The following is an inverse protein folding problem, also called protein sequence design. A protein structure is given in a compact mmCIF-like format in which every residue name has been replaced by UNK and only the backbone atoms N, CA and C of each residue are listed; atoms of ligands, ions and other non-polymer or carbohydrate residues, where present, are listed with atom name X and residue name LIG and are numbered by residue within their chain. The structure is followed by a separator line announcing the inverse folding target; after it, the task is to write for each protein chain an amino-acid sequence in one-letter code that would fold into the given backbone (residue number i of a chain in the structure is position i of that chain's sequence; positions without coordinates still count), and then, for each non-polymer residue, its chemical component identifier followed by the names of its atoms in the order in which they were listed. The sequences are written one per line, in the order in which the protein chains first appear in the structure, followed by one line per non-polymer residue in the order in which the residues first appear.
data_IF_167681030480
#
_entry.id   IF_167681030480
#
_cell.length_a   1.000
_cell.length_b   1.000
_cell.length_c   1.000
_cell.angle_alpha   90.00
_cell.angle_beta   90.00
_cell.angle_gamma   90.00
#
_symmetry.space_group_name_H-M   'P 1'
#
loop_
_entity.id
_entity.type
_entity.pdbx_description
1 polymer ?
#
# COMPACT_ATOMS: atom_id res chain seq x y z
N UNK A 1 -0.38 -2.30 11.61
CA UNK A 1 0.25 -3.29 11.09
C UNK A 1 0.66 -2.28 9.62
N UNK A 2 2.18 -2.32 9.30
CA UNK A 2 2.63 -1.63 8.05
C UNK A 2 2.14 -2.23 6.77
N UNK A 3 1.80 -1.41 5.60
CA UNK A 3 1.33 -1.65 4.42
C UNK A 3 2.51 -2.70 4.01
N UNK A 4 3.61 -3.00 4.31
CA UNK A 4 4.63 -3.97 3.50
C UNK A 4 4.09 -5.20 4.00
N UNK A 5 3.60 -5.17 5.07
CA UNK A 5 3.12 -6.46 5.88
C UNK A 5 2.00 -6.96 5.20
N UNK A 6 1.09 -6.05 5.40
CA UNK A 6 -0.47 -6.13 4.71
C UNK A 6 -0.31 -6.81 2.97
N UNK A 7 0.99 -5.92 2.31
CA UNK A 7 1.01 -6.61 0.80
C UNK A 7 1.71 -8.26 1.22
N UNK A 8 2.77 -8.33 1.89
CA UNK A 8 2.80 -9.61 1.66
C UNK A 8 1.86 -10.65 1.92
N UNK A 9 1.47 -9.96 2.76
CA UNK A 9 -0.11 -11.09 3.26
C UNK A 9 -1.25 -11.21 2.09
N UNK A 10 -0.75 -10.15 1.26
CA UNK A 10 -2.31 -10.57 0.78
C UNK A 10 -1.47 -11.37 -0.76
N UNK A 11 -0.09 -10.96 -1.26
CA UNK A 11 -0.20 -12.00 -2.00
C UNK A 11 0.62 -13.30 -1.39
N UNK A 12 0.71 -13.76 -0.44
CA UNK A 12 0.74 -14.62 0.53
C UNK A 12 -0.64 -15.39 0.57
N UNK A 13 -2.00 -14.90 1.08
CA UNK A 13 -3.09 -15.41 1.04
C UNK A 13 -4.00 -14.43 0.10
N UNK A 14 -4.38 -15.16 -0.67
CA UNK A 14 -5.87 -14.70 -1.94
C UNK A 14 -6.95 -14.63 -0.85
N UNK A 15 -7.27 -13.63 -0.59
CA UNK A 15 -8.60 -12.81 0.01
C UNK A 15 -8.85 -13.87 0.76
N UNK A 16 -9.07 -13.16 1.98
CA UNK A 16 -10.38 -13.10 2.99
C UNK A 16 -10.58 -12.00 3.60
N UNK A 17 -12.33 -12.06 4.01
CA UNK A 17 -13.35 -10.46 3.45
C UNK A 17 -13.58 -10.09 4.92
N UNK A 18 -13.52 -9.09 5.08
CA UNK A 18 -14.14 -8.07 5.93
C UNK A 18 -15.61 -8.50 6.68
N UNK A 19 -15.51 -8.72 7.97
CA UNK A 19 -16.90 -8.30 9.06
C UNK A 19 -16.16 -7.93 10.06
N UNK A 20 -17.33 -6.57 10.73
CA UNK A 20 -16.48 -6.37 11.81
C UNK A 20 -16.90 -4.79 12.32
N UNK A 21 -17.10 -3.98 11.09
CA UNK A 21 -17.04 -2.61 11.56
C UNK A 21 -17.99 -1.81 12.27
N UNK A 22 -19.23 -2.32 11.94
CA UNK A 22 -20.63 -1.87 12.12
C UNK A 22 -21.32 -1.08 13.75
N UNK A 23 -20.79 -0.98 15.13
CA UNK A 23 -21.16 -1.28 16.08
C UNK A 23 -20.52 0.04 16.61
N UNK A 24 -19.39 1.09 16.35
CA UNK A 24 -18.89 2.56 16.80
C UNK A 24 -19.06 3.29 16.91
N UNK A 25 -19.97 3.41 15.60
CA UNK A 25 -19.92 4.84 14.96
C UNK A 25 -20.47 6.11 15.24
N UNK A 26 -21.40 6.16 16.38
CA UNK A 26 -21.86 7.10 16.95
C UNK A 26 -21.25 8.02 17.48
N UNK A 27 -20.25 7.86 18.30
CA UNK A 27 -19.01 9.41 19.24
C UNK A 27 -18.40 9.40 18.01
N UNK A 28 -17.92 9.30 17.10
CA UNK A 28 -16.31 10.18 16.53
C UNK A 28 -16.87 10.49 15.36
N UNK A 29 -17.72 11.21 15.09
CA UNK A 29 -18.14 12.25 13.77
C UNK A 29 -17.12 13.04 13.49
N UNK A 30 -16.74 13.91 14.23
CA UNK A 30 -15.65 14.91 14.03
C UNK A 30 -14.31 14.11 13.72
N UNK A 31 -13.58 13.11 14.30
CA UNK A 31 -12.47 12.85 14.19
C UNK A 31 -12.42 11.41 12.83
N UNK A 32 -13.42 11.39 12.92
CA UNK A 32 -14.07 9.94 11.48
C UNK A 32 -13.86 11.19 10.14
N UNK A 33 -14.30 12.32 10.40
CA UNK A 33 -13.47 12.90 8.71
C UNK A 33 -12.20 13.28 9.04
N UNK A 34 -11.35 14.06 9.75
CA UNK A 34 -10.10 14.08 9.58
C UNK A 34 -9.24 12.80 9.43
N UNK A 35 -9.22 11.87 10.26
CA UNK A 35 -9.48 10.26 10.00
C UNK A 35 -9.74 10.03 8.76
N UNK A 36 -11.06 10.11 8.09
CA UNK A 36 -11.35 9.12 6.86
C UNK A 36 -10.33 10.20 5.44
N UNK A 37 -10.39 11.45 5.86
CA UNK A 37 -9.42 12.04 4.50
C UNK A 37 -8.05 11.44 4.56
N UNK A 38 -7.44 11.29 5.68
CA UNK A 38 -6.14 10.86 6.44
C UNK A 38 -5.97 9.24 5.65
N UNK A 39 -7.19 8.11 5.78
CA UNK A 39 -7.31 7.02 5.40
C UNK A 39 -7.65 6.64 3.97
N UNK A 40 -8.23 7.55 2.95
CA UNK A 40 -8.68 7.94 1.68
C UNK A 40 -7.35 8.65 1.04
N UNK A 41 -6.38 8.95 1.28
CA UNK A 41 -5.07 9.49 0.97
C UNK A 41 -4.04 8.58 0.96
N UNK A 42 -3.85 8.16 2.19
CA UNK A 42 -3.46 6.70 2.16
C UNK A 42 -3.52 5.58 1.45
N UNK A 43 -5.13 5.13 1.60
CA UNK A 43 -5.69 4.09 0.15
C UNK A 43 -4.89 4.43 -0.62
N UNK A 44 -5.08 5.52 -1.54
CA UNK A 44 -4.73 5.90 -2.78
C UNK A 44 -3.33 5.44 -3.03
N UNK A 45 -2.53 6.06 -1.83
CA UNK A 45 -0.89 6.07 -1.91
C UNK A 45 -0.49 4.45 -2.25
N UNK A 46 -1.63 3.17 -1.22
CA UNK A 46 -1.28 2.01 -1.50
C UNK A 46 -1.71 1.25 -2.58
N UNK A 47 -2.93 1.70 -3.33
CA UNK A 47 -3.53 2.09 -4.94
C UNK A 47 -2.14 1.76 -5.68
N UNK A 48 -1.53 2.95 -5.67
CA UNK A 48 -0.50 3.64 -6.33
C UNK A 48 0.72 2.58 -6.24
N UNK A 49 1.13 2.74 -5.03
CA UNK A 49 2.38 1.51 -4.45
C UNK A 49 1.97 0.21 -5.14
N UNK A 50 1.16 -0.66 -5.21
CA UNK A 50 0.60 -2.03 -5.71
C UNK A 50 0.49 -1.79 -7.36
N UNK A 51 0.21 -0.80 -8.07
CA UNK A 51 0.26 -0.39 -9.52
C UNK A 51 1.87 -1.13 -9.62
N UNK A 52 2.71 0.08 -9.14
CA UNK A 52 3.77 0.32 -9.33
C UNK A 52 4.56 -1.26 -8.64
N UNK A 53 4.16 -2.03 -8.08
CA UNK A 53 4.69 -3.70 -7.59
C UNK A 53 4.08 -4.55 -9.20
N UNK A 54 2.78 -4.05 -9.33
CA UNK A 54 2.24 -5.02 -10.50
C UNK A 54 3.19 -4.65 -11.81
N UNK A 55 3.95 -3.39 -12.25
CA UNK A 55 4.69 -3.03 -12.95
C UNK A 55 6.07 -3.38 -13.03
N UNK A 56 6.91 -3.77 -12.17
CA UNK A 56 7.90 -4.05 -11.77
C UNK A 56 7.53 -5.69 -11.70
N UNK A 57 6.54 -6.41 -11.59
CA UNK A 57 6.50 -7.60 -11.87
C UNK A 57 6.20 -8.34 -12.91
N UNK A 58 5.72 -6.97 -13.88
CA UNK A 58 5.68 -7.48 -15.56
C UNK A 58 6.60 -7.43 -16.08
N UNK A 59 7.82 -6.45 -16.03
CA UNK A 59 9.06 -6.42 -16.05
C UNK A 59 9.82 -7.25 -16.13
N UNK A 60 10.02 -7.98 -14.98
CA UNK A 60 10.83 -9.18 -14.35
C UNK A 60 10.08 -10.18 -14.67
N UNK A 61 8.61 -10.07 -14.97
CA UNK A 61 8.47 -11.51 -16.08
C UNK A 61 9.15 -11.67 -17.42
N UNK A 62 8.62 -10.25 -18.24
CA UNK A 62 8.81 -10.14 -19.51
C UNK A 62 10.53 -10.26 -20.00
N UNK A 63 11.61 -10.34 -18.84
CA UNK A 63 13.04 -10.32 -18.71
C UNK A 63 13.01 -11.95 -18.69
N UNK A 64 12.65 -12.47 -17.45
CA UNK A 64 12.96 -14.22 -17.35
C UNK A 64 12.00 -14.89 -18.40
N UNK A 65 10.95 -14.44 -19.44
CA UNK A 65 10.55 -14.92 -20.61
C UNK A 65 11.61 -15.26 -21.48
N UNK A 66 12.45 -13.65 -21.49
CA UNK A 66 13.41 -13.75 -22.27
C UNK A 66 14.74 -14.77 -21.98
N UNK A 67 14.81 -15.22 -20.64
CA UNK A 67 15.60 -15.94 -20.51
C UNK A 67 16.81 -15.24 -19.60
N UNK A 68 16.85 -13.83 -19.60
CA UNK A 68 17.52 -12.93 -19.04
C UNK A 68 17.42 -13.02 -17.82
N UNK A 69 18.65 -12.48 -16.81
CA UNK A 69 18.66 -12.20 -15.27
C UNK A 69 18.08 -10.95 -15.31
N UNK A 70 16.94 -10.83 -14.15
CA UNK A 70 16.66 -9.74 -13.95
C UNK A 70 17.31 -9.00 -13.18
N UNK A 71 17.94 -7.86 -12.76
CA UNK A 71 18.48 -7.14 -12.21
C UNK A 71 17.70 -5.28 -12.10
N UNK A 72 18.66 -4.64 -11.40
CA UNK A 72 18.16 -2.87 -11.56
C UNK A 72 18.82 -1.99 -12.49
N UNK A 73 19.47 -2.88 -13.41
CA UNK A 73 19.69 -2.18 -14.89
C UNK A 73 19.36 -2.37 -15.57
N UNK A 74 18.26 -3.06 -15.79
CA UNK A 74 17.16 -3.50 -16.77
C UNK A 74 16.39 -2.33 -16.73
N UNK A 75 16.08 -1.94 -18.45
CA UNK A 75 15.74 -0.85 -18.49
C UNK A 75 14.03 -0.19 -17.81
N UNK A 76 13.96 0.86 -17.34
CA UNK A 76 12.94 1.10 -16.58
C UNK A 76 12.96 0.15 -15.26
N UNK A 77 13.69 -0.39 -14.70
CA UNK A 77 13.52 -1.20 -13.64
C UNK A 77 14.23 0.16 -12.37
N UNK A 78 15.16 0.33 -12.09
CA UNK A 78 15.39 1.77 -11.26
C UNK A 78 14.31 2.50 -11.27
N UNK A 79 13.75 3.09 -12.22
CA UNK A 79 13.00 4.03 -11.57
C UNK A 79 11.50 3.19 -11.19
N UNK A 80 11.33 2.35 -11.39
CA UNK A 80 10.06 1.64 -11.06
C UNK A 80 10.66 1.35 -9.26
N UNK A 81 11.71 0.80 -9.25
CA UNK A 81 11.93 0.85 -7.95
C UNK A 81 12.44 2.05 -6.75
N UNK A 82 12.15 3.06 -7.45
CA UNK A 82 12.90 4.83 -6.98
C UNK A 82 11.29 5.12 -6.37
N UNK A 83 10.45 4.95 -7.86
CA UNK A 83 8.59 5.34 -7.27
C UNK A 83 7.95 4.47 -6.39
N UNK A 84 8.82 3.08 -6.26
CA UNK A 84 8.02 2.61 -4.96
C UNK A 84 8.63 2.73 -3.97
N UNK A 85 9.79 3.04 -3.68
CA UNK A 85 10.65 3.89 -2.67
C UNK A 85 9.79 4.88 -1.78
N UNK A 86 9.80 5.60 -2.84
CA UNK A 86 8.90 7.19 -2.73
C UNK A 86 7.93 7.45 -1.93
N UNK A 87 7.07 6.04 -2.71
CA UNK A 87 5.60 5.79 -2.15
C UNK A 87 5.77 4.81 -0.66
N UNK A 88 6.75 4.08 -0.73
CA UNK A 88 6.69 3.66 0.77
C UNK A 88 7.15 4.50 1.73
N UNK A 89 7.30 5.73 1.48
CA UNK A 89 7.91 6.80 2.35
C UNK A 89 6.71 7.61 2.83
N UNK A 90 6.44 7.87 2.02
CA UNK A 90 4.98 8.73 1.95
C UNK A 90 3.86 8.00 2.85
N UNK A 91 3.59 6.86 2.51
CA UNK A 91 2.83 5.76 3.25
C UNK A 91 2.70 5.94 4.55
N UNK A 92 4.76 5.83 5.04
CA UNK A 92 4.90 5.35 6.11
C UNK A 92 4.30 6.59 7.40
N UNK A 93 4.76 7.52 6.29
CA UNK A 93 4.93 9.07 6.85
C UNK A 93 2.90 9.48 7.22
N UNK A 94 2.50 9.31 6.09
CA UNK A 94 0.67 9.14 6.37
C UNK A 94 0.11 8.40 7.20
N UNK A 95 0.75 6.90 7.77
CA UNK A 95 0.29 6.02 8.60
C UNK A 95 0.49 6.70 9.94
N UNK A 96 1.77 7.20 10.13
CA UNK A 96 2.34 8.12 11.34
C UNK A 96 1.31 9.13 11.65
N UNK A 97 0.95 9.89 10.48
CA UNK A 97 -0.05 11.19 10.47
C UNK A 97 -1.26 10.68 10.94
N UNK A 98 -2.03 9.30 10.28
CA UNK A 98 -3.07 8.98 11.34
C UNK A 98 -3.26 8.26 12.12
N UNK A 99 -2.13 7.63 12.95
CA UNK A 99 -2.17 7.07 13.88
C UNK A 99 -2.13 8.57 15.27
N UNK A 100 -1.19 9.41 15.17
CA UNK A 100 -1.23 10.68 15.87
C UNK A 100 -2.70 11.33 15.72
N UNK A 101 -3.37 10.95 14.86
CA UNK A 101 -4.98 11.53 14.57
C UNK A 101 -6.02 10.05 15.39
N UNK A 102 -5.15 9.18 16.14
CA UNK A 102 -6.06 8.27 17.01
C UNK A 102 -6.72 7.39 15.92
N UNK A 103 -6.63 7.24 14.76
CA UNK A 103 -6.84 6.16 13.70
C UNK A 103 -6.59 5.05 13.89
N UNK A 104 -6.71 4.21 13.84
CA UNK A 104 -6.87 2.57 13.86
C UNK A 104 -6.36 1.92 11.92
N UNK A 105 -4.68 1.67 11.54
CA UNK A 105 -4.66 0.91 10.32
C UNK A 105 -5.70 -0.44 9.80
N UNK A 106 -6.14 -0.43 10.77
CA UNK A 106 -6.69 -2.04 10.42
C UNK A 106 -8.36 -1.76 10.07
N UNK A 107 -9.04 -0.79 10.38
CA UNK A 107 -10.06 0.47 9.97
C UNK A 107 -10.71 0.81 8.35
N UNK A 108 -9.72 0.53 7.51
CA UNK A 108 -9.38 0.68 5.91
C UNK A 108 -9.59 -0.31 4.96
#
# INVERSE_FOLDING_TARGET
MDFWTRMKQTVDKGVETSHDLFEKAKERAQDLSRTGVLKYELMQLEDQAGKQLARLGTAAYEVLQNGKAFTTDNEGVSEIMEEISSLKSRIASKEQELSEAGGKPEDA
#
